data_IF_881949321926
#
_entry.id   IF_881949321926
#
_cell.length_a   1.000
_cell.length_b   1.000
_cell.length_c   1.000
_cell.angle_alpha   90.00
_cell.angle_beta   90.00
_cell.angle_gamma   90.00
#
_symmetry.space_group_name_H-M   'P 1'
#
loop_
_entity.id
_entity.type
_entity.pdbx_description
1 polymer ?
#
# COMPACT_ATOMS: atom_id res chain seq x y z
N UNK A 1 23.26 6.14 -12.27
CA UNK A 1 22.82 6.75 -10.84
C UNK A 1 21.98 5.69 -9.99
N UNK A 2 22.56 5.25 -8.69
CA UNK A 2 21.77 4.61 -7.59
C UNK A 2 21.20 5.48 -6.91
N UNK A 3 19.77 5.12 -6.74
CA UNK A 3 19.22 5.94 -5.22
C UNK A 3 18.15 4.90 -4.86
N UNK A 4 17.96 5.45 -3.58
CA UNK A 4 16.67 4.47 -2.97
C UNK A 4 15.29 5.33 -2.18
N UNK A 5 14.31 4.92 -2.31
CA UNK A 5 13.20 4.80 -1.91
C UNK A 5 13.29 4.35 -0.86
N UNK A 6 12.73 5.14 0.50
CA UNK A 6 12.70 3.87 2.04
C UNK A 6 11.06 4.28 2.30
N UNK A 7 10.14 3.25 2.38
CA UNK A 7 8.75 3.57 3.21
C UNK A 7 8.65 3.21 4.39
N UNK A 8 8.61 3.69 5.62
CA UNK A 8 8.65 3.37 6.61
C UNK A 8 6.96 3.33 7.45
N UNK A 9 6.12 2.17 6.92
CA UNK A 9 4.50 2.39 7.83
C UNK A 9 4.42 2.24 9.23
N UNK A 10 3.42 1.81 9.32
CA UNK A 10 2.60 1.11 10.38
C UNK A 10 2.77 0.08 10.93
N UNK A 11 2.91 -1.07 9.73
CA UNK A 11 2.82 -2.85 9.64
C UNK A 11 4.16 -2.53 8.95
N UNK A 12 4.58 -2.42 8.06
CA UNK A 12 5.79 -2.81 7.41
C UNK A 12 6.67 -1.87 6.77
N UNK A 13 8.13 -2.14 6.77
CA UNK A 13 8.84 -0.94 5.99
C UNK A 13 9.16 -1.75 4.50
N UNK A 14 9.18 -0.94 3.46
CA UNK A 14 9.65 -1.40 2.31
C UNK A 14 10.93 -0.35 2.05
N UNK A 15 12.12 -1.38 0.68
CA UNK A 15 13.16 -0.32 0.60
C UNK A 15 13.39 -0.76 -1.21
N UNK A 16 12.95 0.21 -1.90
CA UNK A 16 13.75 0.39 -3.86
C UNK A 16 14.56 0.91 -3.99
N UNK A 17 15.76 -0.01 -4.57
CA UNK A 17 16.93 0.73 -5.10
C UNK A 17 16.80 1.08 -6.57
N UNK A 18 16.81 1.73 -7.04
CA UNK A 18 17.21 2.56 -8.20
C UNK A 18 18.50 2.41 -9.13
N UNK A 19 18.24 1.53 -10.36
CA UNK A 19 19.70 2.11 -11.41
C UNK A 19 18.99 2.78 -12.41
N UNK A 20 19.24 4.04 -12.71
CA UNK A 20 18.33 4.91 -13.57
C UNK A 20 16.68 4.36 -13.68
N UNK A 21 15.92 3.78 -14.55
CA UNK A 21 14.46 3.31 -14.84
C UNK A 21 14.53 2.27 -14.45
N UNK A 22 15.38 1.45 -14.18
CA UNK A 22 15.21 -0.05 -13.43
C UNK A 22 15.12 -0.41 -12.01
N UNK A 23 14.66 -1.18 -11.32
CA UNK A 23 14.34 -1.43 -10.15
C UNK A 23 15.67 -2.70 -9.95
N UNK A 24 16.62 -2.64 -9.48
CA UNK A 24 17.66 -3.29 -8.91
C UNK A 24 17.22 -4.31 -7.79
N UNK A 25 16.53 -3.93 -7.20
CA UNK A 25 16.10 -4.97 -5.63
C UNK A 25 15.29 -4.02 -4.58
N UNK A 26 14.60 -4.61 -3.99
CA UNK A 26 13.68 -4.48 -3.06
C UNK A 26 13.49 -5.77 -2.17
N UNK A 27 13.20 -5.00 -0.89
CA UNK A 27 12.62 -5.73 0.39
C UNK A 27 11.72 -5.02 1.05
N UNK A 28 11.37 -6.45 1.78
CA UNK A 28 9.84 -6.32 2.23
C UNK A 28 9.95 -6.88 3.92
N UNK A 29 9.76 -5.85 4.92
CA UNK A 29 10.25 -6.34 6.49
C UNK A 29 8.76 -5.69 6.88
N UNK A 30 8.56 -6.63 8.27
CA UNK A 30 7.47 -6.09 9.19
C UNK A 30 8.19 -5.03 10.07
N UNK A 31 7.67 -3.55 10.78
CA UNK A 31 8.08 -2.90 11.16
C UNK A 31 8.96 -3.41 12.42
N UNK A 32 9.99 -2.35 12.83
CA UNK A 32 10.50 -2.52 14.08
C UNK A 32 9.84 -1.77 15.43
N UNK A 33 10.04 -1.22 16.71
CA UNK A 33 9.23 -0.70 17.55
C UNK A 33 9.56 0.65 17.02
N UNK A 34 10.86 1.39 16.30
CA UNK A 34 11.77 2.35 16.14
C UNK A 34 11.79 2.49 14.67
N UNK A 35 11.45 3.24 14.16
CA UNK A 35 11.61 3.54 12.83
C UNK A 35 12.64 4.00 11.92
N UNK A 36 13.72 4.40 12.63
CA UNK A 36 14.91 4.17 11.99
C UNK A 36 15.40 2.78 12.00
N UNK A 37 15.35 1.96 12.44
CA UNK A 37 15.92 0.74 12.60
C UNK A 37 15.21 -0.34 11.55
N UNK A 38 13.90 0.22 11.32
CA UNK A 38 13.53 -0.99 10.16
C UNK A 38 13.99 -0.11 8.87
N UNK A 39 14.03 1.02 8.48
CA UNK A 39 14.12 1.93 7.54
C UNK A 39 16.10 0.97 7.14
N UNK A 40 16.66 1.68 8.39
CA UNK A 40 18.16 0.90 8.04
C UNK A 40 18.26 -0.65 8.04
N UNK A 41 17.27 -1.36 8.29
CA UNK A 41 17.43 -2.79 8.25
C UNK A 41 16.78 -3.33 6.77
N UNK A 42 15.96 -2.46 6.63
CA UNK A 42 15.26 -2.96 4.89
C UNK A 42 15.99 -2.13 4.12
N UNK A 43 16.90 -1.82 4.18
CA UNK A 43 17.28 -0.72 2.99
C UNK A 43 18.71 -1.24 2.85
N UNK A 44 19.15 -2.20 3.72
CA UNK A 44 20.74 -2.29 4.13
C UNK A 44 20.36 -3.80 3.36
N UNK A 45 19.53 -4.36 3.29
CA UNK A 45 18.64 -5.86 2.82
C UNK A 45 18.75 -5.74 1.05
N UNK A 46 17.68 -4.75 0.68
CA UNK A 46 18.01 -4.12 -0.09
C UNK A 46 18.91 -4.04 -1.34
N UNK A 47 19.46 -3.58 -0.66
CA UNK A 47 21.08 -2.68 -1.21
C UNK A 47 21.92 -4.37 -1.40
N UNK A 48 21.90 -4.86 -0.31
CA UNK A 48 22.82 -6.92 -0.51
C UNK A 48 22.35 -7.11 -1.58
N UNK A 49 21.06 -7.39 -1.57
CA UNK A 49 20.39 -7.77 -2.63
C UNK A 49 21.04 -7.53 -4.16
N UNK A 50 21.29 -6.44 -4.17
CA UNK A 50 21.71 -5.46 -5.49
C UNK A 50 23.73 -5.68 -5.44
N UNK A 51 24.23 -6.36 -4.50
CA UNK A 51 25.36 -6.44 -4.18
C UNK A 51 26.19 -4.69 -3.93
N UNK A 52 25.62 -3.97 -3.37
CA UNK A 52 25.53 -2.65 -2.84
C UNK A 52 25.39 -2.45 -1.66
N UNK A 53 26.25 -1.42 -1.04
CA UNK A 53 26.39 -0.33 0.07
C UNK A 53 25.71 0.96 -0.13
N UNK A 54 25.75 1.77 1.29
CA UNK A 54 24.84 2.84 1.29
C UNK A 54 25.86 3.25 0.84
N UNK A 55 27.02 3.70 0.66
CA UNK A 55 27.95 4.47 -0.10
C UNK A 55 27.87 4.82 -1.49
N UNK A 56 27.09 4.25 -2.33
CA UNK A 56 26.92 3.50 -3.17
C UNK A 56 25.56 4.63 -3.65
N UNK A 57 24.87 5.09 -2.69
CA UNK A 57 23.71 5.60 -3.12
C UNK A 57 23.68 7.43 -2.90
N UNK A 58 23.78 7.17 -4.74
CA UNK A 58 23.39 9.07 -4.91
C UNK A 58 22.51 10.00 -3.96
N UNK A 59 21.21 9.15 -4.12
CA UNK A 59 20.45 10.15 -2.68
C UNK A 59 19.55 9.14 -2.45
N UNK A 60 18.77 9.23 -1.20
CA UNK A 60 17.71 8.28 -0.73
C UNK A 60 16.48 9.50 0.06
N UNK A 61 15.22 9.14 -0.57
CA UNK A 61 13.58 9.39 -0.53
C UNK A 61 13.32 8.70 0.88
N UNK A 62 12.62 9.40 1.54
CA UNK A 62 11.93 8.78 2.58
C UNK A 62 10.61 9.27 2.44
N UNK A 63 9.76 8.11 2.52
CA UNK A 63 7.98 8.15 2.80
C UNK A 63 7.47 7.48 4.23
N UNK A 64 6.31 7.26 4.29
CA UNK A 64 5.72 6.57 5.47
C UNK A 64 5.38 7.20 6.60
N UNK A 65 4.83 7.01 7.60
CA UNK A 65 4.54 7.23 8.84
C UNK A 65 6.15 7.68 9.85
N UNK A 66 7.22 6.80 9.26
CA UNK A 66 8.60 6.83 9.87
C UNK A 66 9.45 8.07 8.84
N UNK A 67 8.99 8.48 7.81
CA UNK A 67 9.78 9.25 6.86
C UNK A 67 10.47 10.26 7.68
N UNK A 68 10.30 10.89 8.76
CA UNK A 68 11.05 12.49 9.20
C UNK A 68 12.06 11.65 10.14
N UNK A 69 12.17 10.64 10.44
CA UNK A 69 13.25 9.77 11.50
C UNK A 69 14.31 9.00 10.74
N UNK A 70 14.17 8.81 9.37
CA UNK A 70 15.26 8.37 8.61
C UNK A 70 16.51 8.94 8.42
N UNK A 71 17.61 8.68 9.06
CA UNK A 71 19.15 9.35 9.39
C UNK A 71 19.66 9.45 7.92
N UNK A 72 19.90 8.61 6.95
CA UNK A 72 20.32 8.25 6.59
C UNK A 72 19.71 8.83 4.69
N UNK A 73 18.10 9.76 4.71
CA UNK A 73 17.75 9.73 4.02
C UNK A 73 17.94 11.40 3.56
N UNK A 74 17.98 11.93 2.55
CA UNK A 74 18.36 13.22 2.05
C UNK A 74 17.39 14.18 2.36
N UNK A 75 16.20 13.48 1.94
CA UNK A 75 14.92 14.08 1.79
C UNK A 75 13.92 13.50 2.27
N UNK A 76 12.36 13.62 2.78
CA UNK A 76 11.10 12.83 2.96
C UNK A 76 10.05 13.65 2.17
N UNK A 77 9.31 12.62 1.53
CA UNK A 77 7.97 12.69 0.65
C UNK A 77 6.78 12.29 1.69
N UNK A 78 5.23 12.50 1.06
CA UNK A 78 4.74 11.95 1.80
C UNK A 78 4.47 10.94 0.74
N UNK A 79 4.08 9.90 1.49
CA UNK A 79 2.99 8.66 0.75
C UNK A 79 2.31 8.59 0.15
N UNK A 80 1.37 9.77 0.05
CA UNK A 80 0.26 9.94 -0.88
C UNK A 80 0.98 10.52 -2.60
N UNK A 81 1.85 11.02 -2.20
CA UNK A 81 2.78 11.60 -3.71
C UNK A 81 3.50 10.66 -4.20
N UNK A 82 3.60 9.22 -2.98
CA UNK A 82 4.54 8.23 -3.57
C UNK A 82 3.91 7.36 -4.41
N UNK A 83 3.06 6.79 -3.76
CA UNK A 83 2.07 6.08 -4.25
C UNK A 83 1.26 6.37 -5.47
N UNK A 84 0.88 7.90 -5.57
CA UNK A 84 0.51 8.20 -6.91
C UNK A 84 1.45 7.92 -8.04
N UNK A 85 2.87 8.72 -8.01
CA UNK A 85 4.14 8.78 -8.70
C UNK A 85 4.62 7.09 -8.92
N UNK A 86 4.33 6.29 -7.76
CA UNK A 86 5.02 4.80 -8.09
C UNK A 86 4.12 4.06 -8.98
N UNK A 87 2.65 3.93 -8.68
CA UNK A 87 1.83 3.85 -9.61
C UNK A 87 1.39 3.71 -10.95
N UNK A 88 1.28 5.38 -11.28
CA UNK A 88 1.36 5.90 -12.68
C UNK A 88 3.19 5.55 -13.47
N UNK A 89 4.12 5.38 -12.57
CA UNK A 89 5.40 4.59 -13.17
C UNK A 89 5.22 3.32 -14.08
N UNK A 90 4.88 2.48 -13.38
CA UNK A 90 4.36 1.33 -13.73
C UNK A 90 3.14 1.41 -15.11
N UNK A 91 2.19 2.12 -14.99
CA UNK A 91 0.86 2.12 -15.81
C UNK A 91 0.97 3.49 -16.18
N UNK A 92 1.24 4.39 -17.23
CA UNK A 92 0.98 5.58 -17.59
C UNK A 92 -0.61 5.86 -17.63
N UNK A 93 -1.08 5.29 -17.46
CA UNK A 93 -2.74 5.24 -17.71
C UNK A 93 -3.75 5.80 -16.45
N UNK A 94 -2.62 4.87 -15.22
CA UNK A 94 -3.47 5.06 -14.21
C UNK A 94 -3.40 7.26 -13.56
N UNK A 95 -4.81 7.12 -12.84
CA UNK A 95 -5.17 8.33 -12.72
C UNK A 95 -5.86 7.71 -11.13
N UNK A 96 -6.55 7.43 -11.00
CA UNK A 96 -6.73 7.02 -9.88
C UNK A 96 -6.45 5.97 -8.81
N UNK A 97 -5.36 6.25 -7.76
CA UNK A 97 -5.20 5.01 -7.03
C UNK A 97 -5.55 4.85 -5.64
N UNK A 98 -5.95 3.33 -5.38
CA UNK A 98 -6.58 2.98 -3.90
C UNK A 98 -5.15 2.18 -2.85
N UNK A 99 -4.72 3.36 -2.20
CA UNK A 99 -3.61 2.56 -1.49
C UNK A 99 -4.24 2.15 0.09
N UNK A 100 -3.90 0.54 0.38
CA UNK A 100 -4.51 0.67 1.42
C UNK A 100 -3.49 -0.34 2.52
N UNK A 101 -2.70 0.79 3.47
CA UNK A 101 -2.26 0.47 4.37
C UNK A 101 -2.41 -0.35 5.57
N UNK A 102 -1.29 -0.18 6.78
CA UNK A 102 -2.08 -1.09 7.75
C UNK A 102 -2.60 -0.46 8.55
N UNK A 103 -2.62 0.83 8.77
CA UNK A 103 -3.59 1.50 9.88
C UNK A 103 -3.90 2.88 9.01
N UNK A 104 -4.02 2.90 7.51
CA UNK A 104 -4.91 3.80 6.97
C UNK A 104 -4.82 3.32 5.55
N UNK A 105 -5.93 4.37 4.74
CA UNK A 105 -6.55 3.97 3.43
C UNK A 105 -6.63 5.67 3.00
N UNK A 106 -6.13 5.42 1.98
CA UNK A 106 -6.16 6.33 0.93
C UNK A 106 -6.82 6.04 -0.47
N UNK A 107 -7.00 7.22 -1.05
CA UNK A 107 -7.66 7.05 -2.43
C UNK A 107 -6.89 8.56 -2.90
N UNK A 108 -6.62 8.23 -4.06
CA UNK A 108 -5.41 9.27 -4.35
C UNK A 108 -6.20 9.68 -6.11
N UNK A 109 -5.88 10.47 -6.72
CA UNK A 109 -6.13 10.83 -7.70
C UNK A 109 -4.53 11.91 -8.42
N UNK A 110 -4.22 11.13 -9.77
CA UNK A 110 -2.64 11.89 -10.19
C UNK A 110 -3.60 12.40 -11.32
N UNK A 111 -2.56 13.63 -12.07
CA UNK A 111 -2.71 14.05 -12.94
C UNK A 111 -1.69 13.06 -14.68
N UNK A 112 -1.50 13.86 -15.45
CA UNK A 112 -0.80 12.76 -16.34
C UNK A 112 0.75 12.51 -16.35
N UNK A 113 0.99 13.07 -15.38
CA UNK A 113 2.79 12.80 -14.71
C UNK A 113 2.86 12.20 -13.91
N UNK A 114 1.68 11.84 -13.25
CA UNK A 114 1.67 10.44 -11.56
C UNK A 114 1.77 11.75 -10.82
N UNK A 115 1.45 13.13 -11.07
CA UNK A 115 1.78 13.67 -9.57
C UNK A 115 0.07 14.12 -8.63
N UNK A 116 0.10 14.10 -7.76
CA UNK A 116 -1.04 13.62 -6.87
C UNK A 116 -1.71 15.43 -7.00
N UNK A 117 -3.05 15.52 -7.41
CA UNK A 117 -3.58 16.53 -7.48
C UNK A 117 -4.90 16.80 -6.48
N UNK A 118 -5.35 15.42 -5.85
CA UNK A 118 -6.51 15.79 -4.75
C UNK A 118 -6.33 14.14 -4.49
N UNK A 119 -6.49 13.72 -2.76
CA UNK A 119 -6.80 12.62 -2.26
C UNK A 119 -7.98 12.65 -0.85
N UNK A 120 -8.56 11.84 -0.78
CA UNK A 120 -9.05 11.61 0.69
C UNK A 120 -8.51 10.25 1.33
N UNK A 121 -8.53 10.40 2.62
CA UNK A 121 -7.71 9.60 3.84
C UNK A 121 -8.68 9.40 4.76
N UNK A 122 -8.53 7.86 5.30
CA UNK A 122 -8.45 7.60 6.62
C UNK A 122 -7.74 7.06 7.35
N UNK A 123 -7.39 7.80 8.64
CA UNK A 123 -5.92 7.69 9.01
C UNK A 123 -6.62 7.34 10.67
N UNK A 124 -8.04 7.65 11.00
CA UNK A 124 -8.83 7.73 12.11
C UNK A 124 -8.89 6.34 12.41
N UNK A 125 -9.46 5.44 11.96
CA UNK A 125 -10.52 4.53 11.76
C UNK A 125 -9.25 2.98 11.14
N UNK A 126 -9.64 2.56 11.93
CA UNK A 126 -8.71 0.69 11.39
C UNK A 126 -9.92 0.27 10.53
N UNK A 127 -10.79 0.21 10.33
CA UNK A 127 -11.65 -0.31 9.56
C UNK A 127 -11.33 0.21 7.86
N UNK A 128 -11.45 -1.06 7.16
CA UNK A 128 -10.84 -0.95 6.27
C UNK A 128 -9.43 -1.05 5.85
N UNK A 129 -8.44 -1.37 7.13
CA UNK A 129 -6.90 -1.44 6.52
C UNK A 129 -6.98 -2.58 6.81
N UNK A 130 -5.45 -2.67 6.69
CA UNK A 130 -4.83 -4.18 6.99
C UNK A 130 -5.14 -4.76 8.37
N UNK A 131 -4.97 -3.99 9.55
CA UNK A 131 -5.37 -4.07 10.77
C UNK A 131 -6.80 -4.63 11.23
N UNK A 132 -7.54 -4.34 10.13
CA UNK A 132 -9.00 -4.72 10.04
C UNK A 132 -8.92 -6.56 9.85
N UNK A 133 -8.15 -6.61 8.74
CA UNK A 133 -8.09 -7.98 7.90
C UNK A 133 -7.52 -8.87 9.30
N UNK A 134 -6.43 -8.17 9.79
CA UNK A 134 -5.36 -9.00 10.71
C UNK A 134 -6.17 -9.51 12.09
N UNK A 135 -7.13 -8.66 12.64
CA UNK A 135 -8.24 -8.99 13.13
C UNK A 135 -9.20 -9.90 13.12
N UNK A 136 -9.50 -9.41 11.35
CA UNK A 136 -10.77 -10.25 10.84
C UNK A 136 -10.44 -12.14 11.08
N UNK A 137 -8.93 -12.34 10.32
CA UNK A 137 -8.46 -13.85 10.51
C UNK A 137 -7.92 -14.41 11.96
N UNK A 138 -7.72 -13.36 12.73
CA UNK A 138 -7.91 -13.78 14.04
C UNK A 138 -8.80 -14.44 14.40
N UNK A 139 -9.92 -13.53 14.54
CA UNK A 139 -11.31 -14.14 14.71
C UNK A 139 -12.10 -15.21 14.03
N UNK A 140 -11.18 -15.15 12.67
CA UNK A 140 -12.00 -16.64 12.08
C UNK A 140 -11.13 -17.94 12.32
N UNK A 141 -10.11 -17.47 13.26
CA UNK A 141 -8.72 -18.86 13.13
C UNK A 141 -8.04 -18.90 12.15
N UNK A 142 -8.01 -17.84 11.14
CA UNK A 142 -6.65 -18.39 9.94
C UNK A 142 -5.80 -17.13 10.08
N UNK A 143 -4.63 -17.66 9.19
CA UNK A 143 -3.68 -17.17 8.73
C UNK A 143 -4.00 -16.09 7.89
N UNK A 144 -3.54 -14.37 8.03
CA UNK A 144 -3.67 -13.85 7.02
C UNK A 144 -3.88 -13.80 5.29
N UNK A 145 -2.92 -14.44 5.11
CA UNK A 145 -3.14 -15.02 3.72
C UNK A 145 -4.08 -15.67 3.30
N UNK A 146 -4.60 -16.52 3.81
CA UNK A 146 -5.53 -17.56 3.73
C UNK A 146 -6.92 -16.65 3.36
N UNK A 147 -7.16 -15.65 3.93
CA UNK A 147 -8.48 -14.90 4.28
C UNK A 147 -8.84 -14.48 3.06
N UNK A 148 -7.72 -13.82 1.87
CA UNK A 148 -8.56 -13.80 0.77
C UNK A 148 -8.81 -15.13 -0.03
N UNK A 149 -7.94 -16.16 -0.36
CA UNK A 149 -8.77 -17.57 -1.23
C UNK A 149 -9.95 -17.48 -0.10
N UNK A 150 -10.06 -17.70 0.98
CA UNK A 150 -11.37 -17.66 1.84
C UNK A 150 -12.62 -17.18 1.31
N UNK A 151 -12.50 -15.97 1.34
CA UNK A 151 -13.31 -15.02 1.05
C UNK A 151 -13.92 -15.12 -0.81
N UNK A 152 -12.59 -15.57 -1.91
CA UNK A 152 -13.19 -15.93 -2.71
C UNK A 152 -14.05 -17.13 -2.64
N UNK A 153 -13.90 -17.87 -1.90
CA UNK A 153 -14.72 -19.48 -1.83
C UNK A 153 -16.18 -19.05 -1.39
N UNK A 154 -16.83 -17.70 -1.18
CA UNK A 154 -18.02 -17.96 -0.38
C UNK A 154 -18.75 -17.42 -1.48
N UNK A 155 -19.90 -18.17 -1.36
CA UNK A 155 -21.18 -17.89 -2.39
C UNK A 155 -22.06 -16.86 -1.95
N UNK A 156 -22.10 -16.40 -0.71
CA UNK A 156 -23.18 -15.42 0.13
C UNK A 156 -22.68 -15.16 0.67
N UNK A 157 -21.99 -13.43 0.37
CA UNK A 157 -20.92 -12.95 1.25
C UNK A 157 -22.24 -12.48 2.11
N UNK A 158 -21.86 -12.39 3.94
CA UNK A 158 -23.07 -12.01 4.63
C UNK A 158 -22.42 -10.67 5.40
N UNK A 159 -23.87 -10.43 5.29
CA UNK A 159 -23.66 -8.79 5.88
C UNK A 159 -22.70 -8.11 7.08
N UNK A 160 -21.48 -7.94 7.14
CA UNK A 160 -20.63 -7.66 8.51
C UNK A 160 -20.92 -5.88 8.67
N UNK A 161 -21.29 -5.31 9.93
CA UNK A 161 -20.89 -3.93 10.75
C UNK A 161 -19.83 -3.22 10.19
N UNK A 162 -20.30 -2.35 9.79
CA UNK A 162 -19.12 -1.79 8.68
C UNK A 162 -18.67 -0.03 9.78
N UNK A 163 -19.21 0.20 11.05
CA UNK A 163 -18.74 1.09 12.09
C UNK A 163 -17.43 1.33 12.88
N UNK A 164 -17.15 0.15 13.20
CA UNK A 164 -15.97 -0.39 14.27
C UNK A 164 -15.13 -1.32 14.15
N UNK A 165 -14.50 -1.75 14.13
CA UNK A 165 -13.82 -2.79 14.06
C UNK A 165 -13.69 -3.53 15.08
N UNK A 166 -14.02 -3.11 16.13
CA UNK A 166 -14.64 -4.02 17.27
C UNK A 166 -15.85 -4.91 17.62
N UNK A 167 -16.99 -3.65 17.05
CA UNK A 167 -18.33 -4.35 16.53
C UNK A 167 -18.20 -5.37 15.34
N UNK A 168 -17.25 -5.17 14.22
CA UNK A 168 -17.23 -6.18 13.35
C UNK A 168 -16.87 -7.53 13.72
N UNK A 169 -15.67 -7.51 14.69
CA UNK A 169 -15.52 -8.56 15.07
C UNK A 169 -16.46 -9.28 16.04
N UNK A 170 -17.04 -8.86 16.65
CA UNK A 170 -17.91 -8.93 17.36
C UNK A 170 -19.19 -10.04 16.92
N UNK A 171 -19.60 -8.99 15.92
CA UNK A 171 -20.09 -9.64 14.82
C UNK A 171 -20.04 -11.09 14.01
N UNK A 172 -18.69 -10.84 13.71
CA UNK A 172 -18.31 -12.32 13.17
C UNK A 172 -18.17 -13.28 13.73
N UNK A 173 -17.70 -13.27 15.25
CA UNK A 173 -17.73 -14.38 16.07
C UNK A 173 -19.30 -14.83 16.46
N UNK A 174 -20.68 -13.83 16.93
CA UNK A 174 -21.71 -14.68 16.58
C UNK A 174 -22.14 -15.41 15.27
N UNK A 175 -22.03 -15.02 13.94
CA UNK A 175 -21.76 -15.62 13.51
C UNK A 175 -21.21 -16.58 12.95
N UNK A 176 -19.84 -16.87 13.77
CA UNK A 176 -19.04 -18.08 14.29
C UNK A 176 -19.95 -19.13 14.90
N UNK A 177 -20.77 -18.61 15.99
CA UNK A 177 -21.40 -19.70 16.59
C UNK A 177 -22.72 -20.12 16.57
N UNK A 178 -23.36 -19.41 15.47
CA UNK A 178 -24.47 -19.22 14.69
C UNK A 178 -24.47 -20.54 13.75
N UNK A 179 -22.90 -20.88 12.88
CA UNK A 179 -22.78 -22.51 12.29
C UNK A 179 -22.73 -21.48 10.62
N UNK A 180 -22.62 -20.03 10.60
CA UNK A 180 -22.64 -19.31 9.44
C UNK A 180 -21.06 -20.11 8.65
N UNK A 181 -21.09 -20.45 7.16
CA UNK A 181 -20.19 -20.61 6.95
C UNK A 181 -18.77 -19.93 6.46
N UNK A 182 -17.66 -20.02 7.02
CA UNK A 182 -16.38 -19.16 7.18
C UNK A 182 -16.13 -18.23 5.63
N UNK A 183 -16.19 -18.90 4.70
CA UNK A 183 -16.18 -18.24 3.42
C UNK A 183 -16.85 -17.21 3.17
N UNK A 184 -17.95 -17.52 3.37
CA UNK A 184 -19.37 -16.46 3.41
C UNK A 184 -18.74 -15.41 4.32
N UNK A 185 -18.63 -15.79 5.28
CA UNK A 185 -18.30 -14.42 6.51
C UNK A 185 -17.05 -13.96 6.10
N UNK A 186 -16.05 -14.61 5.28
CA UNK A 186 -14.70 -13.86 4.94
C UNK A 186 -14.96 -13.05 3.73
N UNK A 187 -16.06 -13.53 2.96
CA UNK A 187 -16.55 -12.90 1.40
C UNK A 187 -17.04 -11.05 1.91
N UNK A 188 -18.08 -11.48 3.14
CA UNK A 188 -18.88 -10.27 3.73
C UNK A 188 -17.24 -8.82 4.45
N UNK A 189 -16.83 -10.34 4.98
CA UNK A 189 -15.35 -8.77 5.58
C UNK A 189 -15.06 -8.08 4.11
N UNK A 190 -14.35 -8.79 3.11
CA UNK A 190 -14.08 -8.08 1.96
C UNK A 190 -14.99 -6.93 1.40
N UNK A 191 -16.06 -7.72 1.12
CA UNK A 191 -17.75 -6.62 0.85
C UNK A 191 -17.44 -5.28 1.77
N UNK A 192 -17.35 -5.39 2.67
CA UNK A 192 -17.90 -4.31 3.89
C UNK A 192 -16.30 -3.46 3.89
N UNK A 193 -15.13 -3.50 3.32
CA UNK A 193 -14.35 -3.08 3.48
C UNK A 193 -14.39 -2.39 1.74
N UNK A 194 -14.87 -3.31 0.74
CA UNK A 194 -15.38 -3.00 -0.47
C UNK A 194 -15.84 -1.25 -0.56
N UNK A 195 -16.97 -1.52 0.01
CA UNK A 195 -18.08 -0.61 0.28
C UNK A 195 -17.56 0.57 1.14
N UNK A 196 -16.87 0.69 1.92
CA UNK A 196 -16.11 1.72 2.62
C UNK A 196 -15.42 2.85 1.88
N UNK A 197 -13.87 1.99 1.38
CA UNK A 197 -13.11 2.72 -0.03
C UNK A 197 -14.06 3.11 -1.07
N UNK A 198 -15.35 2.36 -1.33
CA UNK A 198 -15.92 2.97 -2.55
C UNK A 198 -16.63 4.03 -2.50
N UNK A 199 -17.07 4.69 -1.30
CA UNK A 199 -17.15 5.96 -0.62
C UNK A 199 -15.88 6.89 -0.73
N UNK A 200 -15.04 6.56 -0.61
CA UNK A 200 -13.84 7.37 -0.65
C UNK A 200 -13.76 7.71 -2.15
N UNK A 201 -13.65 6.96 -2.33
CA UNK A 201 -13.53 6.54 -4.24
C UNK A 201 -14.35 7.74 -4.90
N UNK A 202 -15.55 7.72 -4.97
CA UNK A 202 -16.31 8.70 -4.94
C UNK A 202 -16.49 9.86 -4.47
N UNK A 203 -15.56 10.37 -3.51
CA UNK A 203 -15.47 11.70 -2.55
C UNK A 203 -14.58 12.31 -3.62
N UNK A 204 -13.55 11.80 -4.31
CA UNK A 204 -12.11 12.10 -5.05
C UNK A 204 -12.18 12.31 -6.52
N UNK A 205 -13.20 11.43 -6.65
CA UNK A 205 -13.76 11.62 -8.38
C UNK A 205 -13.25 10.74 -9.18
N UNK A 206 -13.33 8.97 -9.35
CA UNK A 206 -12.54 8.22 -10.20
C UNK A 206 -12.30 8.57 -11.35
N UNK A 207 -11.11 8.35 -12.19
CA UNK A 207 -10.76 8.67 -13.12
C UNK A 207 -10.05 7.88 -13.52
N UNK A 208 -9.53 8.09 -15.16
CA UNK A 208 -8.41 6.85 -15.61
C UNK A 208 -8.53 5.48 -14.94
N UNK A 209 -7.49 4.42 -15.37
CA UNK A 209 -7.45 3.43 -14.79
C UNK A 209 -7.27 3.41 -13.28
N UNK A 210 -7.69 2.33 -12.95
CA UNK A 210 -7.49 2.24 -11.17
C UNK A 210 -6.79 1.56 -10.38
N UNK A 211 -5.43 1.66 -10.20
CA UNK A 211 -5.03 0.61 -9.07
C UNK A 211 -4.90 0.49 -7.74
N UNK A 212 -4.71 -0.36 -7.38
CA UNK A 212 -4.66 -0.74 -6.18
C UNK A 212 -3.27 -0.89 -5.42
N UNK A 213 -2.84 -0.34 -4.04
CA UNK A 213 -1.70 -0.37 -3.69
C UNK A 213 -1.26 -0.81 -2.25
N UNK A 214 -0.36 -1.09 -1.87
CA UNK A 214 -0.23 -1.47 -0.31
C UNK A 214 -0.45 -3.01 0.14
N UNK A 215 -0.08 -3.32 1.32
CA UNK A 215 -0.48 -4.90 1.39
C UNK A 215 -1.51 -5.61 0.88
N UNK A 216 -2.57 -4.63 1.34
CA UNK A 216 -4.22 -5.06 1.01
C UNK A 216 -4.20 -5.12 -0.36
N UNK A 217 -3.67 -4.72 -0.68
CA UNK A 217 -3.54 -5.36 -2.28
C UNK A 217 -3.51 -7.03 -2.71
N UNK A 218 -2.64 -7.50 -1.92
CA UNK A 218 -2.18 -8.89 -2.18
C UNK A 218 -3.91 -9.83 -1.61
N UNK A 219 -4.84 -9.11 -1.27
CA UNK A 219 -6.18 -10.06 -0.85
C UNK A 219 -6.82 -9.46 -2.05
N UNK A 220 -6.83 -10.91 -2.55
CA UNK A 220 -7.67 -11.37 -4.11
C UNK A 220 -9.21 -11.38 -3.74
N UNK A 221 -9.82 -11.42 -2.27
CA UNK A 221 -11.28 -10.63 -1.94
C UNK A 221 -11.52 -9.71 -1.91
N UNK A 222 -11.01 -9.11 -0.86
CA UNK A 222 -10.91 -7.21 -1.12
C UNK A 222 -10.89 -6.84 -2.50
N UNK A 223 -9.52 -7.28 -3.41
CA UNK A 223 -9.79 -7.00 -4.74
C UNK A 223 -10.98 -7.08 -5.63
N UNK A 224 -11.50 -8.80 -5.55
CA UNK A 224 -12.53 -8.85 -6.52
C UNK A 224 -13.76 -7.78 -5.84
N UNK A 225 -14.20 -8.12 -4.24
CA UNK A 225 -15.21 -6.92 -3.92
C UNK A 225 -15.12 -5.61 -3.86
N UNK A 226 -13.76 -4.85 -4.48
CA UNK A 226 -13.77 -3.63 -4.94
C UNK A 226 -14.15 -3.89 -5.99
N UNK A 227 -13.77 -4.53 -7.02
CA UNK A 227 -14.32 -3.97 -8.65
C UNK A 227 -15.62 -4.62 -8.79
N UNK A 228 -16.14 -5.04 -7.75
CA UNK A 228 -17.86 -5.78 -7.68
C UNK A 228 -18.69 -4.36 -7.39
N UNK A 229 -18.15 -3.74 -6.08
CA UNK A 229 -19.04 -2.63 -5.81
C UNK A 229 -18.31 -0.95 -6.60
N UNK A 230 -17.15 -1.27 -6.97
CA UNK A 230 -17.11 0.02 -7.76
C UNK A 230 -17.63 -0.12 -9.22
N UNK A 231 -17.91 -1.31 -9.62
CA UNK A 231 -18.39 -1.69 -11.06
C UNK A 231 -17.52 -1.31 -12.17
N UNK A 232 -16.34 -1.46 -11.90
CA UNK A 232 -14.74 -1.33 -12.60
C UNK A 232 -13.83 -2.46 -12.50
N UNK A 233 -13.16 -2.86 -13.30
CA UNK A 233 -12.10 -3.62 -13.10
C UNK A 233 -10.77 -2.48 -12.86
N UNK A 234 -9.97 -3.25 -11.61
CA UNK A 234 -8.22 -2.41 -11.05
C UNK A 234 -7.71 -3.17 -12.10
N UNK A 235 -6.64 -2.37 -12.09
CA UNK A 235 -4.96 -2.83 -13.15
C UNK A 235 -4.54 -3.16 -11.89
N UNK A 236 -3.93 -4.43 -12.66
CA UNK A 236 -3.28 -5.41 -12.00
C UNK A 236 -1.46 -5.20 -11.93
N UNK A 237 -1.05 -4.35 -10.43
CA UNK A 237 0.36 -4.28 -10.64
C UNK A 237 1.46 -5.73 -10.90
N UNK A 238 1.28 -6.53 -12.02
CA UNK A 238 1.59 -7.68 -12.05
C UNK A 238 3.02 -7.71 -12.31
N UNK A 239 3.67 -6.28 -12.81
CA UNK A 239 5.48 -6.40 -13.01
C UNK A 239 5.65 -5.98 -11.26
N UNK A 240 5.12 -5.27 -10.50
CA UNK A 240 5.66 -4.64 -9.19
C UNK A 240 4.38 -5.41 -8.23
N UNK A 241 5.68 -5.65 -7.51
CA UNK A 241 4.65 -5.97 -5.44
C UNK A 241 3.42 -4.54 -5.67
N UNK A 242 2.64 -4.90 -4.87
CA UNK A 242 1.89 -3.46 -5.20
C UNK A 242 2.13 -2.59 -3.55
N UNK A 243 2.81 -3.59 -2.98
CA UNK A 243 3.42 -3.21 -1.16
C UNK A 243 4.77 -2.32 -1.35
N UNK A 244 5.53 -2.31 -2.59
CA UNK A 244 6.88 -1.48 -2.49
C UNK A 244 6.54 -0.41 -2.95
N UNK A 245 5.22 0.01 -3.60
CA UNK A 245 4.43 1.14 -4.79
C UNK A 245 5.09 2.76 -4.01
N UNK A 246 4.90 2.73 -3.12
CA UNK A 246 5.16 4.24 -1.64
C UNK A 246 6.69 4.25 -2.41
N UNK A 247 7.64 3.11 -1.99
CA UNK A 247 9.55 3.07 -1.91
C UNK A 247 9.82 3.18 -3.41
N UNK A 248 9.07 2.74 -4.29
CA UNK A 248 9.01 2.87 -5.87
C UNK A 248 8.98 4.15 -6.02
N UNK A 249 7.79 5.17 -5.43
CA UNK A 249 7.37 6.54 -6.04
C UNK A 249 8.48 7.34 -5.24
N UNK A 250 9.20 6.93 -4.08
CA UNK A 250 10.39 7.55 -3.52
C UNK A 250 11.45 7.67 -4.05
N UNK A 251 11.87 6.24 -4.60
CA UNK A 251 12.97 6.24 -5.47
C UNK A 251 13.18 7.10 -6.70
N UNK A 252 11.65 7.13 -7.62
CA UNK A 252 11.50 7.98 -8.68
C UNK A 252 11.51 9.32 -7.74
N UNK A 253 11.19 9.92 -7.02
CA UNK A 253 11.38 11.23 -6.36
C UNK A 253 12.70 11.30 -6.10
N UNK A 254 13.36 10.63 -5.66
CA UNK A 254 14.92 10.71 -5.48
C UNK A 254 15.84 10.32 -6.56
N UNK A 255 15.56 10.11 -7.34
CA UNK A 255 16.35 10.00 -9.16
C UNK A 255 15.87 11.57 -9.52
N UNK A 256 14.48 11.93 -9.99
CA UNK A 256 14.46 13.55 -9.67
C UNK A 256 14.92 14.34 -9.11
N UNK A 257 15.55 14.50 -8.14
CA UNK A 257 16.38 14.96 -7.05
C UNK A 257 17.47 15.57 -7.19
N UNK A 258 17.93 14.20 -7.53
CA UNK A 258 19.28 13.86 -7.93
C UNK A 258 19.61 14.89 -8.98
N UNK A 259 19.00 14.54 -10.34
CA UNK A 259 19.43 14.85 -11.33
C UNK A 259 19.14 16.68 -11.57
N UNK A 260 18.63 17.30 -10.68
CA UNK A 260 18.00 18.57 -10.42
C UNK A 260 19.46 19.15 -9.74
N UNK A 261 19.70 18.41 -8.91
CA UNK A 261 21.54 18.99 -8.39
C UNK A 261 22.44 19.18 -9.28
N UNK A 262 22.63 17.50 -10.09
CA UNK A 262 23.80 17.71 -10.82
C UNK A 262 23.41 18.56 -12.24
N UNK A 263 22.45 19.12 -12.56
CA UNK A 263 22.50 19.83 -13.90
C UNK A 263 22.77 21.50 -13.05
N UNK A 264 22.25 21.79 -11.60
CA UNK A 264 22.94 22.61 -11.18
C UNK A 264 24.35 22.96 -10.65
N UNK A 265 24.84 22.12 -10.27
CA UNK A 265 26.08 22.11 -10.12
C UNK A 265 27.26 22.59 -11.74
N UNK A 266 26.37 21.75 -12.61
CA UNK A 266 27.10 22.11 -14.01
C UNK A 266 26.77 23.17 -14.59
N UNK A 267 26.19 24.33 -13.87
CA UNK A 267 25.52 25.78 -14.72
C UNK A 267 26.60 26.36 -13.33
#
# INVERSE_FOLDING_TARGET
MIVAGCDVGSLSGEAVVLQDDSILAYEIMRVRPRPELTAEEVTARALAKAKLSFEDLSYCVSTGYGREKIPFSNSSISEISCHGRGAHWVNPNVRTVIDIGGQDCKVIRVDKLGYMVDFVMNDKCAAGTGRFLEGMAKVLGVELEALGPLGLAGASPIGITKTCTVLAQFDVMCLLNDGEDRADIAAGIGRAMAERITKMAKRVGVQGEVAMTGGVAKNAAVVSSLQDVLGLELYQLESVDPQIVGALGAALFARERCERQERRKAS
#
